data_IF_458695389886
#
_entry.id   IF_458695389886
#
_cell.length_a   1.000
_cell.length_b   1.000
_cell.length_c   1.000
_cell.angle_alpha   90.00
_cell.angle_beta   90.00
_cell.angle_gamma   90.00
#
_symmetry.space_group_name_H-M   'P 1'
#
loop_
_entity.id
_entity.type
_entity.pdbx_description
1 polymer ?
#
# COMPACT_ATOMS: atom_id res chain seq x y z
N UNK A 1 32.66 -5.90 -32.97
CA UNK A 1 32.87 -7.16 -33.07
C UNK A 1 31.95 -7.96 -32.22
N UNK A 2 30.99 -8.82 -33.13
CA UNK A 2 29.63 -9.57 -32.58
C UNK A 2 29.94 -11.10 -32.38
N UNK A 3 29.52 -11.70 -31.35
CA UNK A 3 29.78 -13.13 -31.22
C UNK A 3 28.37 -13.80 -32.10
N UNK A 4 28.69 -15.41 -32.27
CA UNK A 4 27.78 -15.79 -33.42
C UNK A 4 27.11 -16.77 -32.61
N UNK A 5 25.62 -16.41 -33.13
CA UNK A 5 24.63 -17.60 -32.44
C UNK A 5 25.20 -19.14 -32.71
N UNK A 6 24.65 -19.93 -31.64
CA UNK A 6 24.54 -21.56 -32.08
C UNK A 6 23.10 -21.89 -31.66
N UNK A 7 22.45 -22.10 -33.12
CA UNK A 7 21.17 -22.89 -33.09
C UNK A 7 21.83 -24.34 -33.05
N UNK A 8 20.81 -25.53 -32.35
CA UNK A 8 20.34 -26.21 -33.03
C UNK A 8 19.48 -27.02 -32.09
N UNK A 9 18.17 -27.34 -32.75
CA UNK A 9 17.11 -27.35 -32.78
C UNK A 9 16.65 -28.91 -31.99
N UNK A 10 15.61 -29.47 -31.41
CA UNK A 10 15.21 -30.38 -31.35
C UNK A 10 14.11 -30.22 -31.16
N UNK A 11 12.98 -30.21 -32.19
CA UNK A 11 11.41 -30.47 -32.44
C UNK A 11 11.01 -31.48 -31.78
N UNK A 12 9.91 -31.91 -30.95
CA UNK A 12 9.24 -32.49 -30.59
C UNK A 12 7.38 -32.12 -30.66
N UNK A 13 6.95 -32.59 -31.57
CA UNK A 13 5.32 -32.39 -31.96
C UNK A 13 4.56 -33.09 -31.30
N UNK A 14 3.76 -31.71 -30.26
CA UNK A 14 2.36 -32.50 -29.96
C UNK A 14 1.53 -31.86 -30.08
N UNK A 15 0.83 -31.21 -31.47
CA UNK A 15 -1.04 -30.76 -31.50
C UNK A 15 -1.80 -31.63 -31.30
N UNK A 16 -2.66 -31.00 -30.35
CA UNK A 16 -3.74 -31.47 -29.74
C UNK A 16 -4.84 -29.93 -30.30
N UNK A 17 -5.81 -30.71 -31.10
CA UNK A 17 -6.61 -29.51 -31.52
C UNK A 17 -7.86 -29.15 -30.82
N UNK A 18 -8.18 -27.91 -30.33
CA UNK A 18 -9.38 -27.11 -30.33
C UNK A 18 -10.48 -27.35 -29.79
N UNK A 19 -11.06 -27.38 -28.96
CA UNK A 19 -12.40 -26.39 -28.44
C UNK A 19 -13.16 -25.87 -27.84
N UNK A 20 -13.01 -24.86 -28.89
CA UNK A 20 -13.59 -23.78 -28.47
C UNK A 20 -15.45 -23.66 -27.99
N UNK A 21 -15.67 -23.39 -27.20
CA UNK A 21 -16.94 -23.61 -26.68
C UNK A 21 -17.61 -22.34 -26.40
N UNK A 22 -18.89 -22.09 -26.68
CA UNK A 22 -19.43 -20.63 -26.37
C UNK A 22 -19.78 -20.30 -25.16
N UNK A 23 -20.02 -18.91 -25.66
CA UNK A 23 -20.62 -18.31 -23.93
C UNK A 23 -22.57 -18.96 -23.67
N UNK A 24 -22.23 -19.44 -21.92
CA UNK A 24 -23.45 -19.31 -21.98
C UNK A 24 -23.59 -18.05 -20.67
N UNK A 25 -24.40 -17.02 -21.29
CA UNK A 25 -25.16 -16.22 -20.01
C UNK A 25 -25.31 -16.94 -19.05
N UNK A 26 -24.64 -16.38 -17.94
CA UNK A 26 -25.40 -16.72 -16.51
C UNK A 26 -25.52 -15.27 -15.65
N UNK A 27 -26.88 -15.62 -15.91
CA UNK A 27 -28.32 -14.76 -15.30
C UNK A 27 -27.76 -15.46 -13.94
N UNK A 28 -27.62 -14.20 -12.95
CA UNK A 28 -27.79 -14.45 -11.39
C UNK A 28 -29.22 -14.72 -11.00
N UNK A 29 -29.85 -15.60 -10.77
CA UNK A 29 -31.15 -15.97 -10.08
C UNK A 29 -30.67 -15.67 -8.81
N UNK A 30 -31.97 -14.43 -8.45
CA UNK A 30 -31.98 -13.92 -6.91
C UNK A 30 -32.58 -15.33 -6.36
N UNK A 31 -31.92 -15.99 -5.64
CA UNK A 31 -32.67 -16.54 -3.94
C UNK A 31 -33.23 -16.02 -3.21
N UNK A 32 -33.86 -15.84 -2.51
CA UNK A 32 -34.47 -15.10 -1.66
C UNK A 32 -34.02 -15.39 -0.22
N UNK A 33 -34.33 -14.30 0.59
CA UNK A 33 -33.57 -14.68 2.35
C UNK A 33 -34.49 -15.46 2.61
N UNK A 34 -33.17 -16.33 3.38
CA UNK A 34 -33.69 -17.39 4.75
C UNK A 34 -33.47 -16.69 6.12
N UNK A 35 -34.61 -15.91 6.66
CA UNK A 35 -34.54 -15.26 7.83
C UNK A 35 -34.05 -16.98 9.13
N UNK A 36 -32.88 -16.49 9.83
CA UNK A 36 -33.01 -17.21 10.84
C UNK A 36 -32.74 -16.62 11.90
N UNK A 37 -34.17 -15.86 12.96
CA UNK A 37 -33.89 -15.58 14.30
C UNK A 37 -34.38 -16.98 14.76
N UNK A 38 -33.70 -17.17 16.02
CA UNK A 38 -33.81 -17.43 17.45
C UNK A 38 -33.03 -18.52 18.45
N UNK A 39 -31.95 -18.00 19.22
CA UNK A 39 -31.16 -18.71 19.86
C UNK A 39 -32.64 -19.07 21.31
N UNK A 40 -32.27 -19.76 22.43
CA UNK A 40 -30.68 -19.82 23.28
C UNK A 40 -31.02 -21.49 23.58
N UNK A 41 -29.59 -21.84 23.80
CA UNK A 41 -29.15 -22.80 24.96
C UNK A 41 -27.93 -22.36 25.27
N UNK A 42 -27.83 -22.34 26.85
CA UNK A 42 -27.11 -22.19 27.94
C UNK A 42 -26.43 -23.29 28.08
N UNK A 43 -25.47 -23.75 28.18
CA UNK A 43 -23.91 -24.14 29.48
C UNK A 43 -23.24 -24.51 28.68
N UNK A 44 -22.15 -24.08 28.95
CA UNK A 44 -20.32 -24.22 28.82
C UNK A 44 -19.72 -22.95 28.84
N UNK A 45 -19.64 -23.12 30.04
CA UNK A 45 -18.07 -22.04 30.60
C UNK A 45 -16.67 -22.81 30.48
N UNK A 46 -16.66 -22.45 28.97
CA UNK A 46 -15.20 -22.83 28.52
C UNK A 46 -14.62 -21.31 28.45
N UNK A 47 -13.78 -20.76 30.06
CA UNK A 47 -13.10 -19.18 29.93
C UNK A 47 -12.05 -19.44 28.56
N UNK A 48 -12.29 -18.83 27.60
CA UNK A 48 -11.62 -18.14 26.64
C UNK A 48 -10.85 -17.34 27.30
N UNK A 49 -9.15 -18.28 27.80
CA UNK A 49 -8.30 -17.22 27.74
C UNK A 49 -7.86 -16.69 26.46
N UNK A 50 -8.20 -15.37 25.87
CA UNK A 50 -8.40 -14.83 25.09
C UNK A 50 -6.35 -14.74 24.30
N UNK A 51 -6.00 -14.67 23.54
CA UNK A 51 -4.59 -14.66 23.16
C UNK A 51 -4.10 -13.48 24.18
N UNK A 52 -2.62 -13.71 24.71
CA UNK A 52 -2.20 -13.10 25.47
C UNK A 52 -1.92 -11.48 24.73
N UNK A 53 -2.43 -10.41 25.52
CA UNK A 53 -2.59 -8.72 25.12
C UNK A 53 -0.69 -8.56 24.36
N UNK A 54 -0.67 -8.33 22.92
CA UNK A 54 0.33 -7.99 22.86
C UNK A 54 1.21 -6.50 24.01
N UNK A 55 2.59 -6.91 23.94
CA UNK A 55 3.20 -6.32 24.85
C UNK A 55 3.16 -4.76 24.87
N UNK A 56 2.89 -3.98 25.63
CA UNK A 56 2.70 -2.40 25.42
C UNK A 56 3.65 -1.96 24.82
N UNK A 57 3.31 -1.23 23.81
CA UNK A 57 4.32 -0.41 23.05
C UNK A 57 5.02 0.61 23.48
N UNK A 58 6.04 1.29 23.62
CA UNK A 58 6.82 2.28 23.98
C UNK A 58 5.78 3.70 23.81
N UNK A 59 5.78 4.87 24.40
CA UNK A 59 5.15 5.88 24.23
C UNK A 59 5.44 6.43 22.94
N UNK A 60 4.52 6.95 22.28
CA UNK A 60 5.06 7.79 20.44
C UNK A 60 5.86 8.84 21.05
N UNK A 61 6.89 8.95 19.77
CA UNK A 61 7.71 10.14 20.07
C UNK A 61 6.86 11.78 20.33
N UNK A 62 7.33 12.84 20.66
CA UNK A 62 6.41 13.71 20.51
C UNK A 62 6.58 14.50 18.91
N UNK A 63 7.51 14.09 18.22
CA UNK A 63 7.13 14.13 16.42
C UNK A 63 6.29 13.13 15.86
N UNK A 64 5.64 12.31 16.34
CA UNK A 64 4.87 10.99 15.80
C UNK A 64 4.11 11.81 14.95
N UNK A 65 2.87 12.45 15.20
CA UNK A 65 2.27 13.24 13.70
C UNK A 65 3.16 13.80 12.87
N UNK A 66 4.11 14.46 13.06
CA UNK A 66 5.00 15.40 12.18
C UNK A 66 5.39 14.10 10.85
N UNK A 67 5.81 12.56 11.49
CA UNK A 67 6.36 11.37 10.95
C UNK A 67 4.69 10.59 10.02
N UNK A 68 3.44 10.83 10.46
CA UNK A 68 2.57 10.50 10.25
C UNK A 68 1.80 11.09 8.86
N UNK A 69 2.74 12.44 8.81
CA UNK A 69 1.66 13.16 7.53
C UNK A 69 3.29 13.42 6.96
N UNK A 70 4.54 13.07 7.28
CA UNK A 70 5.25 13.08 5.90
C UNK A 70 5.25 11.76 5.14
N UNK A 71 5.04 10.90 6.41
CA UNK A 71 4.77 8.87 5.70
C UNK A 71 3.79 9.10 4.44
N UNK A 72 2.61 9.83 4.32
CA UNK A 72 1.37 10.05 3.53
C UNK A 72 1.68 11.10 2.47
N UNK A 73 2.34 11.54 2.49
CA UNK A 73 3.04 12.83 1.68
C UNK A 73 3.95 12.06 1.10
N UNK A 74 4.76 11.07 1.32
CA UNK A 74 5.62 10.33 0.26
C UNK A 74 4.98 9.61 -0.11
N UNK A 75 3.93 8.68 0.70
CA UNK A 75 2.95 7.70 -0.43
C UNK A 75 2.27 8.59 -1.67
N UNK A 76 1.99 10.23 -1.30
CA UNK A 76 0.95 11.28 -2.47
C UNK A 76 1.93 11.15 -3.48
N UNK A 77 3.64 11.64 -3.25
CA UNK A 77 4.14 11.86 -4.22
C UNK A 77 4.64 10.56 -4.64
N UNK A 78 4.75 9.14 -4.51
CA UNK A 78 5.39 8.61 -5.15
C UNK A 78 4.27 7.54 -6.34
N UNK A 79 3.11 8.16 -5.82
CA UNK A 79 2.20 8.25 -6.65
C UNK A 79 2.10 9.20 -8.02
N UNK A 80 1.84 10.70 -7.66
CA UNK A 80 1.83 11.48 -8.47
C UNK A 80 2.60 11.74 -9.33
N UNK A 81 3.96 11.29 -8.95
CA UNK A 81 4.95 11.97 -9.89
C UNK A 81 5.61 10.43 -10.80
N UNK A 82 4.97 9.32 -10.67
CA UNK A 82 4.92 8.30 -11.57
C UNK A 82 4.07 8.60 -12.75
N UNK A 83 2.62 9.10 -12.13
CA UNK A 83 1.71 9.42 -12.91
C UNK A 83 1.64 10.94 -14.16
N UNK A 84 2.81 11.67 -13.27
CA UNK A 84 3.22 12.96 -14.41
C UNK A 84 4.62 12.39 -15.00
N UNK A 85 4.68 11.45 -15.26
CA UNK A 85 6.43 10.85 -15.84
C UNK A 85 7.43 11.59 -15.39
N UNK A 86 7.82 11.65 -13.86
CA UNK A 86 8.84 11.80 -13.07
C UNK A 86 9.78 11.00 -13.06
N UNK A 87 10.89 11.33 -13.54
CA UNK A 87 12.11 9.99 -13.19
C UNK A 87 12.43 9.63 -12.19
N UNK A 88 12.31 10.38 -11.00
CA UNK A 88 12.52 10.38 -9.44
C UNK A 88 11.45 9.94 -8.74
N UNK A 89 10.30 8.97 -9.59
CA UNK A 89 9.41 8.61 -8.70
C UNK A 89 9.09 7.52 -7.49
N UNK A 90 10.89 6.93 -7.89
CA UNK A 90 11.18 5.66 -7.12
C UNK A 90 12.06 6.38 -5.75
N UNK A 91 12.29 7.48 -5.97
CA UNK A 91 13.11 7.89 -4.45
C UNK A 91 12.02 7.78 -3.69
N UNK A 92 10.83 8.35 -3.81
CA UNK A 92 9.56 8.44 -2.79
C UNK A 92 9.20 7.33 -2.02
N UNK A 93 9.22 6.35 -2.50
CA UNK A 93 9.51 5.08 -1.59
C UNK A 93 10.93 4.85 -0.77
N UNK A 94 11.91 4.90 -1.87
CA UNK A 94 13.03 5.08 -0.77
C UNK A 94 13.36 5.67 0.52
N UNK A 95 12.83 7.03 0.42
CA UNK A 95 12.56 7.82 1.69
C UNK A 95 11.63 6.96 2.19
N UNK A 96 10.38 6.71 2.29
CA UNK A 96 10.21 5.94 3.48
C UNK A 96 10.59 4.84 4.16
N UNK A 97 11.13 3.99 3.00
CA UNK A 97 11.98 2.90 3.43
C UNK A 97 13.21 3.53 4.86
N UNK A 98 14.28 4.38 4.04
CA UNK A 98 14.65 5.15 5.05
C UNK A 98 14.19 6.22 6.50
N UNK A 99 12.95 6.17 6.16
CA UNK A 99 12.33 6.61 7.21
C UNK A 99 11.89 5.63 8.26
N UNK A 100 11.78 4.40 8.36
CA UNK A 100 11.24 2.79 8.72
C UNK A 100 12.54 2.67 8.80
N UNK A 101 13.97 2.95 8.57
CA UNK A 101 15.15 2.32 8.49
C UNK A 101 15.60 3.13 10.10
N UNK A 102 15.25 4.49 10.03
CA UNK A 102 15.77 5.70 11.12
C UNK A 102 14.94 5.70 12.39
N UNK A 103 13.92 5.62 11.97
CA UNK A 103 13.04 5.26 13.26
C UNK A 103 13.02 3.96 13.78
N UNK A 104 13.51 2.95 13.53
CA UNK A 104 13.18 1.59 13.73
C UNK A 104 11.83 1.00 14.47
N UNK A 105 10.62 1.48 14.07
CA UNK A 105 9.47 1.25 15.12
C UNK A 105 9.18 0.01 15.25
N UNK A 106 8.50 -0.14 16.25
CA UNK A 106 7.97 -1.61 16.66
C UNK A 106 6.68 -1.80 16.00
N UNK A 107 6.16 -3.00 15.61
CA UNK A 107 4.81 -3.82 14.97
C UNK A 107 3.56 -2.88 14.79
N UNK A 108 3.29 -2.07 15.67
CA UNK A 108 2.08 -1.45 15.65
C UNK A 108 2.44 0.10 15.50
N UNK A 109 3.66 0.66 15.48
CA UNK A 109 3.63 2.56 15.10
C UNK A 109 4.10 1.92 14.07
N UNK A 110 5.12 0.98 13.18
CA UNK A 110 5.26 0.94 11.52
C UNK A 110 4.38 0.51 11.26
N UNK A 111 2.89 -0.33 11.44
CA UNK A 111 1.48 -0.08 10.49
C UNK A 111 1.43 1.03 10.36
N UNK A 112 1.45 2.01 11.02
CA UNK A 112 0.61 2.99 11.69
C UNK A 112 1.37 4.04 10.34
N UNK A 113 2.63 4.29 10.32
CA UNK A 113 3.47 4.87 9.19
C UNK A 113 3.11 4.76 7.95
N UNK A 114 3.31 3.37 7.81
CA UNK A 114 2.75 2.71 6.39
C UNK A 114 1.30 2.49 5.97
N UNK A 115 0.36 2.77 7.05
CA UNK A 115 -0.77 2.90 6.70
C UNK A 115 -1.21 4.20 6.42
N UNK A 116 -0.44 5.04 6.87
CA UNK A 116 -0.55 6.76 5.87
C UNK A 116 0.17 7.02 4.51
N UNK A 117 0.75 6.25 4.80
CA UNK A 117 1.41 5.70 2.88
C UNK A 117 1.05 5.76 1.89
N UNK A 118 0.19 4.44 3.02
CA UNK A 118 -1.00 3.63 1.30
C UNK A 118 -1.74 4.52 1.57
N UNK A 119 -2.43 5.37 2.47
CA UNK A 119 -3.53 6.20 2.41
C UNK A 119 -3.29 7.01 1.49
N UNK A 120 -1.84 8.06 1.23
CA UNK A 120 -1.44 9.26 0.41
C UNK A 120 -1.41 8.65 -1.30
N UNK A 121 -1.08 7.36 -0.99
CA UNK A 121 -1.08 7.06 -2.52
C UNK A 121 -2.44 6.92 -3.12
N UNK A 122 -3.36 6.08 -2.25
CA UNK A 122 -4.60 5.34 -2.76
C UNK A 122 -5.68 6.68 -3.01
N UNK A 123 -5.87 7.80 -2.43
CA UNK A 123 -6.20 9.12 -2.00
C UNK A 123 -6.06 10.00 -3.74
N UNK A 124 -5.17 9.52 -4.32
CA UNK A 124 -4.54 10.25 -5.78
C UNK A 124 -4.97 9.07 -6.44
N UNK A 125 -4.25 7.74 -6.48
CA UNK A 125 -5.12 6.96 -7.24
C UNK A 125 -6.54 6.46 -7.39
N UNK A 126 -6.93 7.25 -6.45
CA UNK A 126 -9.14 6.86 -6.75
C UNK A 126 -9.34 7.94 -7.78
N UNK A 127 -8.17 9.35 -7.61
CA UNK A 127 -9.55 9.80 -8.50
C UNK A 127 -8.43 10.98 -9.77
N UNK A 128 -6.82 10.18 -9.98
CA UNK A 128 -6.49 11.03 -10.95
C UNK A 128 -6.16 9.29 -12.00
N UNK A 129 -6.43 9.68 -13.19
CA UNK A 129 -5.96 8.34 -14.38
C UNK A 129 -4.96 9.06 -14.96
N UNK A 130 -4.43 10.22 -15.51
CA UNK A 130 -3.81 11.28 -16.15
C UNK A 130 -3.37 12.20 -15.74
N UNK A 131 -1.65 12.87 -15.52
CA UNK A 131 -1.40 14.09 -14.79
C UNK A 131 -2.06 15.39 -15.90
N UNK A 132 -2.83 15.88 -14.50
CA UNK A 132 -3.78 16.91 -14.78
C UNK A 132 -2.75 18.14 -13.70
N UNK A 133 -2.92 19.17 -14.11
CA UNK A 133 -2.86 20.69 -13.67
C UNK A 133 -2.81 20.88 -11.80
N UNK A 134 -3.75 20.00 -11.58
CA UNK A 134 -4.35 20.06 -9.98
C UNK A 134 -3.18 18.73 -9.36
N UNK A 135 -2.90 17.66 -10.28
CA UNK A 135 -2.13 16.94 -9.86
C UNK A 135 -1.07 17.52 -9.17
N UNK A 136 -0.30 18.17 -10.76
CA UNK A 136 1.18 18.89 -10.56
C UNK A 136 0.92 20.06 -9.24
N UNK A 137 -0.10 20.68 -9.61
CA UNK A 137 -0.15 21.58 -8.12
C UNK A 137 -0.06 20.64 -6.75
N UNK A 138 -0.75 19.81 -6.62
CA UNK A 138 -0.20 18.80 -5.28
C UNK A 138 0.85 18.33 -5.04
N UNK A 139 1.73 17.97 -6.34
CA UNK A 139 3.23 17.91 -6.49
C UNK A 139 3.95 19.15 -5.36
N UNK A 140 3.82 20.01 -5.95
CA UNK A 140 4.50 21.23 -5.26
C UNK A 140 4.16 21.54 -4.06
N UNK A 141 2.87 21.67 -3.91
CA UNK A 141 2.41 21.44 -2.33
C UNK A 141 3.44 20.58 -1.20
N UNK A 142 2.94 19.06 -1.78
CA UNK A 142 3.78 18.55 -0.89
C UNK A 142 5.07 18.29 -1.08
N UNK A 143 5.39 18.76 -1.83
CA UNK A 143 7.69 18.60 -1.97
C UNK A 143 7.75 20.29 -0.95
N UNK A 144 6.90 20.91 -0.81
CA UNK A 144 7.18 22.28 0.50
C UNK A 144 7.14 22.23 1.89
N UNK A 145 5.56 21.31 1.82
CA UNK A 145 5.19 20.69 2.85
C UNK A 145 6.59 19.52 3.38
N UNK A 146 6.21 18.52 2.96
CA UNK A 146 7.40 17.38 3.52
C UNK A 146 8.84 18.08 3.68
N UNK A 147 9.60 19.33 2.84
CA UNK A 147 10.84 19.91 2.93
C UNK A 147 10.72 20.42 4.26
N UNK A 148 9.40 20.82 5.19
CA UNK A 148 9.24 21.60 6.09
C UNK A 148 8.65 20.80 7.13
N UNK A 149 8.38 20.00 6.80
CA UNK A 149 7.92 18.47 8.31
C UNK A 149 10.10 18.31 8.26
N UNK A 150 10.62 17.53 7.57
CA UNK A 150 11.17 17.05 7.68
C UNK A 150 12.64 17.97 8.44
N UNK A 151 12.88 19.03 8.26
CA UNK A 151 13.63 20.36 8.59
C UNK A 151 12.83 20.24 10.23
N UNK A 152 11.24 20.36 10.36
CA UNK A 152 10.93 20.60 11.57
C UNK A 152 11.59 19.48 12.65
N UNK A 153 11.45 18.49 12.40
CA UNK A 153 11.58 16.86 12.90
C UNK A 153 13.66 16.95 12.87
N UNK A 154 14.26 17.25 12.04
CA UNK A 154 16.04 17.60 12.83
C UNK A 154 15.98 18.26 13.32
N UNK A 155 15.36 19.97 13.38
CA UNK A 155 16.24 20.62 14.28
C UNK A 155 15.63 20.59 15.48
N UNK A 156 14.16 20.26 15.71
CA UNK A 156 13.60 20.33 17.31
C UNK A 156 13.99 19.15 17.73
N UNK A 157 14.46 17.84 17.68
CA UNK A 157 14.61 16.67 18.28
C UNK A 157 15.84 15.88 18.03
N UNK A 158 16.72 16.49 17.07
CA UNK A 158 18.40 15.51 16.86
C UNK A 158 19.33 15.67 18.15
N UNK A 159 18.98 15.77 19.52
CA UNK A 159 19.75 16.05 20.50
C UNK A 159 19.09 14.37 21.71
#
# INVERSE_FOLDING_TARGET
MRPPSRALALALFLALTLLSGPAAAQEPEVEPDTEQSSEPDATGEAGEVGPPAPPAEAPPPIYEEQLLRLSEILGSLSFLRQLCGATDSAVWRDEMSALLAAEQPGPQRRARLIGRFNHGFETFNAVYRTCTPSARLSISRYLGEGQTLSNNVRSRYSQ
#
